data_IF_847212160702
#
_entry.id   IF_847212160702
#
_cell.length_a   1.000
_cell.length_b   1.000
_cell.length_c   1.000
_cell.angle_alpha   90.00
_cell.angle_beta   90.00
_cell.angle_gamma   90.00
#
_symmetry.space_group_name_H-M   'P 1'
#
loop_
_entity.id
_entity.type
_entity.pdbx_description
1 polymer ?
#
# COMPACT_ATOMS: atom_id res chain seq x y z
N UNK A 1 29.54 -24.86 -8.43
CA UNK A 1 28.63 -24.55 -7.96
C UNK A 1 28.76 -23.42 -7.45
N UNK A 2 27.80 -22.24 -8.31
CA UNK A 2 27.55 -21.02 -7.82
C UNK A 2 27.74 -20.65 -6.73
N UNK A 3 28.63 -19.80 -6.17
CA UNK A 3 28.92 -18.75 -5.15
C UNK A 3 27.38 -18.39 -4.71
N UNK A 4 27.17 -17.56 -6.23
CA UNK A 4 26.08 -16.46 -6.19
C UNK A 4 24.11 -16.77 -5.70
N UNK A 5 24.41 -18.77 -5.59
CA UNK A 5 23.01 -19.62 -5.07
C UNK A 5 23.51 -19.48 -4.10
N UNK A 6 24.71 -19.74 -3.01
CA UNK A 6 24.67 -19.69 -1.96
C UNK A 6 24.20 -18.28 -1.26
N UNK A 7 25.00 -17.20 -1.67
CA UNK A 7 24.86 -15.87 -1.40
C UNK A 7 23.01 -15.23 -0.97
N UNK A 8 22.82 -15.69 -2.37
CA UNK A 8 21.09 -15.80 -2.93
C UNK A 8 20.14 -16.25 -1.48
N UNK A 9 20.84 -17.93 -0.94
CA UNK A 9 20.11 -18.75 0.40
C UNK A 9 20.63 -18.20 1.54
N UNK A 10 21.97 -17.42 1.39
CA UNK A 10 22.05 -16.43 3.10
C UNK A 10 21.51 -15.58 3.32
N UNK A 11 21.28 -14.53 1.97
CA UNK A 11 20.46 -13.32 2.18
C UNK A 11 19.35 -13.55 2.00
N UNK A 12 18.83 -14.94 1.83
CA UNK A 12 17.13 -15.26 2.18
C UNK A 12 17.05 -15.58 3.45
N UNK A 13 18.48 -16.50 4.31
CA UNK A 13 18.27 -16.43 6.03
C UNK A 13 17.65 -15.17 7.14
N UNK A 14 17.49 -14.06 6.37
CA UNK A 14 17.12 -13.22 7.15
C UNK A 14 15.23 -13.08 7.08
N UNK A 15 14.86 -13.90 6.40
CA UNK A 15 13.50 -14.25 6.16
C UNK A 15 12.83 -15.31 6.55
N UNK A 16 13.14 -16.00 7.76
CA UNK A 16 12.18 -17.03 9.11
C UNK A 16 11.96 -15.86 10.04
N UNK A 17 10.61 -15.53 9.76
CA UNK A 17 10.11 -15.10 11.21
C UNK A 17 10.91 -15.65 12.31
N UNK A 18 11.58 -14.44 13.30
CA UNK A 18 11.95 -14.59 14.75
C UNK A 18 11.25 -15.50 15.37
N UNK A 19 9.45 -15.29 15.40
CA UNK A 19 8.61 -16.15 15.92
C UNK A 19 8.18 -17.91 15.23
N UNK A 20 9.30 -17.89 14.49
CA UNK A 20 8.78 -19.62 13.42
C UNK A 20 8.96 -20.44 14.91
N UNK A 21 9.62 -20.38 16.00
CA UNK A 21 9.49 -21.22 17.49
C UNK A 21 8.21 -20.65 18.01
N UNK A 22 7.39 -19.87 18.02
CA UNK A 22 6.21 -19.72 18.25
C UNK A 22 5.02 -20.81 17.72
N UNK A 23 5.24 -19.94 16.01
CA UNK A 23 4.18 -21.05 15.27
C UNK A 23 4.66 -22.41 15.60
N UNK A 24 5.92 -22.97 15.65
CA UNK A 24 6.18 -24.41 15.95
C UNK A 24 5.42 -24.91 17.14
N UNK A 25 5.98 -24.34 18.46
CA UNK A 25 5.41 -24.51 19.79
C UNK A 25 4.12 -24.64 19.63
N UNK A 26 2.86 -23.74 19.21
CA UNK A 26 1.63 -23.47 18.85
C UNK A 26 1.47 -24.61 17.94
N UNK A 27 1.81 -25.06 17.02
CA UNK A 27 1.17 -26.21 15.84
C UNK A 27 1.25 -27.27 16.54
N UNK A 28 2.59 -27.61 17.63
CA UNK A 28 2.34 -28.94 18.18
C UNK A 28 1.43 -28.90 19.45
N UNK A 29 1.07 -27.79 20.37
CA UNK A 29 0.30 -28.08 21.13
C UNK A 29 -1.55 -27.87 20.81
N UNK A 30 -1.81 -27.77 18.93
CA UNK A 30 -3.05 -27.97 18.55
C UNK A 30 -3.00 -29.45 18.43
N UNK A 31 -1.78 -29.75 17.68
CA UNK A 31 -1.87 -31.35 17.30
C UNK A 31 -2.11 -32.18 18.53
N UNK A 32 -1.31 -32.20 19.87
CA UNK A 32 -1.79 -32.72 21.19
C UNK A 32 -3.02 -32.24 21.77
N UNK A 33 -3.52 -31.28 21.74
CA UNK A 33 -4.86 -30.95 22.00
C UNK A 33 -5.94 -31.35 20.94
N UNK A 34 -5.67 -32.17 19.78
CA UNK A 34 -6.58 -32.78 19.10
C UNK A 34 -6.53 -34.19 19.47
N UNK A 35 -5.57 -34.58 20.47
CA UNK A 35 -5.91 -36.05 20.38
C UNK A 35 -4.52 -36.83 19.24
N UNK A 36 -4.11 -36.33 18.68
CA UNK A 36 -3.01 -37.11 18.01
C UNK A 36 -1.97 -37.42 18.67
N UNK A 37 -1.29 -38.10 18.23
CA UNK A 37 0.36 -38.74 18.91
C UNK A 37 0.94 -37.95 18.68
N UNK A 38 2.30 -37.38 19.30
CA UNK A 38 3.47 -36.81 19.11
C UNK A 38 4.04 -37.02 17.57
N UNK A 39 3.96 -36.07 16.44
CA UNK A 39 4.43 -36.46 15.41
C UNK A 39 5.29 -34.95 14.86
N UNK A 40 6.41 -35.05 14.66
CA UNK A 40 7.43 -33.82 14.31
C UNK A 40 7.03 -33.41 13.00
N UNK A 41 6.86 -34.52 11.95
CA UNK A 41 6.64 -34.26 10.78
C UNK A 41 5.77 -33.09 10.74
N UNK A 42 4.25 -33.81 11.48
CA UNK A 42 2.74 -33.11 11.26
C UNK A 42 2.88 -31.34 11.86
N UNK A 43 3.47 -31.30 12.82
CA UNK A 43 3.79 -30.07 13.33
C UNK A 43 5.25 -29.51 12.52
N UNK A 44 5.79 -29.97 11.82
CA UNK A 44 6.59 -29.03 10.98
C UNK A 44 5.47 -28.68 9.64
N UNK A 45 5.13 -29.73 8.76
CA UNK A 45 3.71 -29.35 7.77
C UNK A 45 3.04 -28.20 8.48
N UNK A 46 2.56 -28.72 9.41
CA UNK A 46 1.13 -27.00 9.38
C UNK A 46 2.17 -25.77 9.96
N UNK A 47 3.47 -26.07 10.65
CA UNK A 47 4.11 -24.67 11.17
C UNK A 47 4.74 -24.07 9.50
N UNK A 48 5.25 -24.79 8.44
CA UNK A 48 5.39 -24.49 7.22
C UNK A 48 4.62 -23.61 6.53
N UNK A 49 3.25 -24.78 6.77
CA UNK A 49 1.77 -23.77 5.76
C UNK A 49 1.49 -22.50 6.83
N UNK A 50 1.47 -22.12 7.93
CA UNK A 50 1.13 -21.15 8.90
C UNK A 50 2.50 -20.20 8.40
N UNK A 51 3.77 -20.49 8.22
CA UNK A 51 5.04 -19.32 7.12
C UNK A 51 4.73 -19.08 5.79
N UNK A 52 4.22 -20.30 5.12
CA UNK A 52 3.99 -19.81 4.31
C UNK A 52 2.17 -19.09 3.78
N UNK A 53 1.53 -19.27 4.66
CA UNK A 53 0.16 -18.39 4.55
C UNK A 53 0.77 -17.25 5.31
N UNK A 54 1.68 -17.03 6.39
CA UNK A 54 2.21 -16.06 7.12
C UNK A 54 2.96 -15.03 5.57
N UNK A 55 3.78 -15.31 4.91
CA UNK A 55 4.52 -14.73 3.63
C UNK A 55 3.26 -14.31 2.38
N UNK A 56 2.08 -15.22 2.45
CA UNK A 56 1.75 -15.01 0.52
C UNK A 56 -0.02 -14.39 1.18
N UNK A 57 -0.56 -14.73 2.16
CA UNK A 57 -1.91 -14.71 2.41
C UNK A 57 -2.07 -14.86 4.11
N UNK A 58 -1.60 -13.87 4.62
CA UNK A 58 -1.66 -13.36 5.99
C UNK A 58 -3.01 -12.96 6.88
N UNK A 59 -4.10 -12.64 5.88
CA UNK A 59 -5.02 -13.00 6.52
C UNK A 59 -5.27 -14.10 6.87
N UNK A 60 -5.62 -15.13 5.62
CA UNK A 60 -5.66 -16.30 5.73
C UNK A 60 -5.00 -17.20 7.24
N UNK A 61 -3.56 -17.11 7.30
CA UNK A 61 -2.81 -17.10 8.36
C UNK A 61 -3.55 -17.19 9.71
N UNK A 62 -3.83 -15.84 9.98
CA UNK A 62 -4.60 -15.47 11.35
C UNK A 62 -5.73 -15.86 11.82
N UNK A 63 -6.82 -16.37 10.13
CA UNK A 63 -8.20 -17.31 10.59
C UNK A 63 -7.54 -18.40 10.42
N UNK A 64 -6.75 -18.81 10.14
CA UNK A 64 -6.51 -20.47 10.19
C UNK A 64 -5.73 -20.78 11.74
N UNK A 65 -5.05 -19.78 11.97
CA UNK A 65 -4.31 -20.34 13.71
C UNK A 65 -5.53 -20.07 14.80
N UNK A 66 -6.45 -18.65 14.03
CA UNK A 66 -7.13 -18.43 15.29
C UNK A 66 -8.50 -19.53 15.45
N UNK A 67 -9.14 -20.20 14.29
CA UNK A 67 -9.77 -21.65 14.22
C UNK A 67 -8.98 -22.22 14.91
N UNK A 68 -7.88 -22.90 14.17
CA UNK A 68 -7.39 -24.08 14.82
C UNK A 68 -7.05 -23.67 16.38
N UNK A 69 -6.78 -22.95 16.85
CA UNK A 69 -6.52 -22.48 18.07
C UNK A 69 -7.88 -22.78 19.55
N UNK A 70 -8.97 -22.15 18.37
CA UNK A 70 -10.29 -22.39 19.32
C UNK A 70 -10.58 -23.46 19.38
N UNK A 71 -10.62 -24.19 17.89
CA UNK A 71 -10.93 -25.44 18.09
C UNK A 71 -10.06 -26.83 19.10
N UNK A 72 -8.85 -26.59 19.03
CA UNK A 72 -8.13 -27.15 19.98
C UNK A 72 -7.91 -27.21 21.37
N UNK A 73 -8.56 -25.71 21.11
CA UNK A 73 -8.97 -25.49 23.16
C UNK A 73 -10.43 -25.94 23.65
N UNK A 74 -11.26 -26.16 22.43
CA UNK A 74 -12.44 -26.54 23.11
C UNK A 74 -12.31 -27.94 23.00
N UNK A 75 -11.54 -28.63 22.01
CA UNK A 75 -11.56 -30.08 21.60
C UNK A 75 -10.39 -30.91 22.82
N UNK A 76 -9.75 -30.25 23.36
CA UNK A 76 -8.32 -30.21 24.26
C UNK A 76 -9.37 -31.88 25.25
N UNK A 77 -10.00 -31.43 26.20
CA UNK A 77 -10.70 -32.17 27.50
C UNK A 77 -10.80 -34.07 26.42
N UNK A 78 -11.68 -33.77 25.42
CA UNK A 78 -11.85 -34.80 24.37
C UNK A 78 -10.62 -35.76 23.86
N UNK A 79 -9.83 -34.71 23.50
CA UNK A 79 -8.41 -35.21 22.73
C UNK A 79 -7.65 -36.05 23.45
N UNK A 80 -8.13 -35.28 25.01
CA UNK A 80 -6.74 -36.52 26.37
C UNK A 80 -8.06 -37.24 26.68
N UNK A 81 -8.95 -37.26 26.51
CA UNK A 81 -10.10 -38.62 26.68
C UNK A 81 -10.04 -39.81 25.92
N UNK A 82 -10.28 -39.42 24.16
CA UNK A 82 -10.88 -39.90 23.67
C UNK A 82 -10.17 -40.27 22.16
N UNK A 83 -8.95 -39.77 22.53
CA UNK A 83 -8.13 -39.21 21.50
C UNK A 83 -8.60 -38.11 20.09
N UNK A 84 -7.40 -38.41 18.79
CA UNK A 84 -7.75 -37.63 17.70
C UNK A 84 -9.50 -37.93 17.22
N UNK A 85 -10.08 -36.67 16.86
CA UNK A 85 -11.13 -36.84 15.76
C UNK A 85 -11.59 -37.67 14.97
N UNK A 86 -12.36 -38.93 15.22
CA UNK A 86 -13.45 -39.70 14.15
C UNK A 86 -14.53 -39.62 14.02
N UNK A 87 -14.94 -40.55 13.13
CA UNK A 87 -16.09 -40.45 12.42
C UNK A 87 -17.16 -40.76 13.89
N UNK A 88 -16.97 -41.53 14.47
CA UNK A 88 -18.16 -42.02 15.50
C UNK A 88 -17.83 -41.21 16.70
N UNK A 89 -16.85 -40.24 17.00
CA UNK A 89 -16.67 -39.12 18.33
C UNK A 89 -17.44 -38.30 17.88
N UNK A 90 -17.32 -38.13 16.05
CA UNK A 90 -18.99 -37.05 15.11
C UNK A 90 -19.66 -37.53 15.38
N UNK A 91 -20.40 -38.66 15.26
CA UNK A 91 -21.59 -38.97 15.83
C UNK A 91 -22.10 -39.10 16.91
N UNK A 92 -20.88 -39.54 17.88
CA UNK A 92 -21.80 -39.13 19.38
C UNK A 92 -21.73 -37.53 19.58
N UNK A 93 -20.99 -36.77 19.25
CA UNK A 93 -21.75 -35.33 19.80
C UNK A 93 -22.58 -34.92 18.45
N UNK A 94 -22.87 -35.57 17.57
CA UNK A 94 -24.00 -34.70 16.79
C UNK A 94 -25.45 -35.05 17.60
N UNK A 95 -25.49 -36.95 18.40
CA UNK A 95 -26.36 -37.27 19.00
C UNK A 95 -26.67 -36.94 20.25
N UNK A 96 -25.70 -36.09 20.89
CA UNK A 96 -25.40 -35.81 22.77
C UNK A 96 -26.83 -34.59 22.66
N UNK A 97 -28.07 -34.80 23.58
CA UNK A 97 -28.37 -33.99 24.07
C UNK A 97 -27.91 -33.07 25.39
N UNK A 98 -28.44 -31.84 25.27
CA UNK A 98 -28.26 -30.58 26.49
C UNK A 98 -28.11 -31.33 27.90
N UNK A 99 -28.52 -32.22 28.27
CA UNK A 99 -28.68 -32.80 29.51
C UNK A 99 -26.92 -33.82 29.68
N UNK A 100 -27.14 -34.81 28.46
CA UNK A 100 -26.00 -35.35 28.23
C UNK A 100 -24.33 -34.38 28.11
N UNK A 101 -24.36 -33.46 27.65
CA UNK A 101 -23.67 -32.33 27.11
C UNK A 101 -23.12 -32.26 28.48
N UNK A 102 -23.98 -31.27 29.28
CA UNK A 102 -23.57 -30.76 30.83
C UNK A 102 -23.32 -32.16 31.48
N UNK A 103 -23.21 -33.23 31.30
CA UNK A 103 -22.69 -34.19 32.32
C UNK A 103 -21.28 -34.71 31.87
N UNK A 104 -21.07 -34.61 30.28
CA UNK A 104 -19.77 -34.55 29.57
C UNK A 104 -19.14 -33.88 29.85
N UNK A 105 -19.28 -32.51 30.23
CA UNK A 105 -18.48 -31.10 30.28
C UNK A 105 -18.07 -31.70 32.54
N UNK A 106 -18.65 -32.61 32.83
CA UNK A 106 -18.80 -32.44 34.13
C UNK A 106 -17.15 -33.68 34.91
N UNK A 107 -17.12 -34.49 33.85
CA UNK A 107 -16.10 -35.78 33.39
C UNK A 107 -15.15 -35.63 33.82
N UNK A 108 -14.78 -33.57 33.34
CA UNK A 108 -13.58 -34.04 32.55
C UNK A 108 -12.69 -33.12 33.86
N UNK A 109 -11.49 -33.46 34.01
CA UNK A 109 -10.63 -32.26 35.25
C UNK A 109 -10.55 -31.48 34.89
N UNK A 110 -11.23 -30.26 35.87
CA UNK A 110 -11.12 -28.85 35.73
C UNK A 110 -10.12 -28.34 34.72
N UNK A 111 -8.73 -28.55 35.26
CA UNK A 111 -7.24 -27.89 34.53
C UNK A 111 -7.20 -28.53 33.10
N UNK A 112 -8.50 -29.51 32.78
CA UNK A 112 -7.93 -29.88 30.82
C UNK A 112 -8.81 -28.57 30.11
N UNK A 113 -9.83 -27.65 31.18
CA UNK A 113 -10.37 -26.22 30.34
C UNK A 113 -9.16 -25.29 30.70
N UNK A 114 -8.56 -25.00 31.83
CA UNK A 114 -7.70 -24.27 31.95
C UNK A 114 -6.46 -24.34 30.58
N UNK A 115 -5.74 -25.76 30.33
CA UNK A 115 -4.62 -25.74 29.30
C UNK A 115 -5.25 -25.27 28.31
N UNK A 116 -6.37 -25.61 27.94
CA UNK A 116 -7.43 -25.28 26.58
C UNK A 116 -7.12 -23.98 26.39
N UNK A 117 -7.77 -23.19 27.33
CA UNK A 117 -7.53 -21.63 27.18
C UNK A 117 -6.30 -21.09 27.23
N UNK A 118 -5.21 -22.16 27.95
CA UNK A 118 -3.60 -21.63 27.51
C UNK A 118 -3.42 -21.71 26.33
N UNK A 119 -3.52 -22.61 25.75
CA UNK A 119 -3.55 -23.10 24.13
C UNK A 119 -4.10 -21.92 23.58
N UNK A 120 -5.26 -21.51 23.64
CA UNK A 120 -6.08 -20.59 22.72
C UNK A 120 -5.30 -19.07 22.84
N UNK A 121 -5.16 -18.81 24.55
CA UNK A 121 -4.17 -17.60 24.68
C UNK A 121 -3.02 -17.58 23.78
N UNK A 122 -2.05 -18.56 23.75
CA UNK A 122 -0.63 -18.19 23.10
C UNK A 122 -1.25 -17.97 22.04
N UNK A 123 -2.00 -18.98 21.15
CA UNK A 123 -2.85 -18.66 19.68
C UNK A 123 -2.97 -16.77 19.31
N UNK A 124 -3.45 -16.11 20.86
CA UNK A 124 -3.84 -14.84 20.53
C UNK A 124 -2.50 -14.09 20.36
N UNK A 125 -1.83 -14.56 21.55
CA UNK A 125 -0.17 -13.86 21.71
C UNK A 125 0.37 -13.97 20.27
N UNK A 126 0.38 -14.67 19.59
CA UNK A 126 0.95 -15.18 18.49
C UNK A 126 0.60 -14.48 17.16
N UNK A 127 -1.07 -14.22 17.49
CA UNK A 127 -1.80 -13.10 16.73
C UNK A 127 -1.20 -11.60 16.90
N UNK A 128 -0.93 -11.37 17.80
CA UNK A 128 -0.66 -9.59 18.31
C UNK A 128 0.85 -9.48 18.04
N UNK A 129 1.37 -10.40 17.79
CA UNK A 129 3.05 -10.22 18.02
C UNK A 129 3.32 -9.09 16.51
N UNK A 130 2.89 -9.76 15.36
CA UNK A 130 2.84 -9.39 14.40
C UNK A 130 2.74 -7.71 14.04
N UNK A 131 1.56 -7.45 14.89
CA UNK A 131 1.63 -5.84 15.15
C UNK A 131 2.65 -4.84 15.72
N UNK A 132 2.89 -5.81 16.91
CA UNK A 132 4.28 -5.40 17.73
C UNK A 132 5.86 -5.25 16.57
N UNK A 133 5.50 -6.31 15.53
CA UNK A 133 6.99 -6.08 14.88
C UNK A 133 6.98 -4.88 13.56
N UNK A 134 5.69 -5.02 13.36
CA UNK A 134 5.54 -3.78 12.60
C UNK A 134 5.83 -2.18 12.97
N UNK A 135 5.01 -2.30 14.46
CA UNK A 135 5.56 -0.94 15.23
C UNK A 135 6.84 -0.70 15.71
N UNK A 136 7.50 -1.65 15.71
CA UNK A 136 9.34 -1.85 15.82
C UNK A 136 9.96 -1.09 14.57
N UNK A 137 9.52 -1.60 13.17
CA UNK A 137 10.22 -1.56 11.94
C UNK A 137 9.97 -0.17 11.69
N UNK A 138 8.39 0.45 12.16
CA UNK A 138 7.86 1.73 11.75
C UNK A 138 8.83 2.76 12.60
N UNK A 139 9.44 2.15 14.03
CA UNK A 139 10.13 3.25 15.14
C UNK A 139 11.76 3.03 14.76
N UNK A 140 12.23 1.76 14.12
CA UNK A 140 13.19 2.00 13.20
C UNK A 140 13.42 2.66 12.19
N UNK A 141 12.39 2.56 10.92
CA UNK A 141 12.50 3.33 9.93
C UNK A 141 12.53 5.23 10.00
N UNK A 142 11.67 5.17 11.22
CA UNK A 142 11.06 6.79 11.53
C UNK A 142 12.67 7.27 12.05
N UNK A 143 13.24 6.59 12.99
CA UNK A 143 14.37 6.97 14.19
C UNK A 143 15.69 7.49 13.34
N UNK A 144 15.61 7.06 12.03
CA UNK A 144 17.39 7.46 11.04
C UNK A 144 16.82 8.53 11.04
N UNK A 145 18.19 9.17 11.18
CA UNK A 145 18.74 11.21 10.78
C UNK A 145 18.43 10.64 9.55
N UNK A 146 17.99 12.38 9.03
CA UNK A 146 18.20 12.29 7.34
C UNK A 146 19.52 12.79 7.11
N UNK A 147 20.27 12.75 6.00
CA UNK A 147 21.65 13.02 5.29
C UNK A 147 21.44 14.27 4.59
N UNK A 148 20.69 15.40 4.49
CA UNK A 148 20.19 15.77 3.32
C UNK A 148 21.22 17.39 3.71
N UNK A 149 21.80 17.76 2.90
CA UNK A 149 22.95 19.29 2.84
C UNK A 149 22.16 20.16 1.70
N UNK A 150 20.79 20.59 2.22
CA UNK A 150 20.51 21.97 1.66
C UNK A 150 21.23 22.83 1.30
N UNK A 151 21.50 23.19 0.19
CA UNK A 151 22.48 24.41 -0.22
C UNK A 151 21.85 25.69 -0.85
N UNK A 152 20.49 25.83 -1.11
CA UNK A 152 19.02 26.76 -1.44
C UNK A 152 17.88 26.91 -1.20
N UNK A 153 17.64 27.74 -0.95
CA UNK A 153 15.50 27.36 -0.72
C UNK A 153 15.51 28.56 -1.50
N UNK A 154 14.54 29.14 -2.50
CA UNK A 154 13.93 29.77 -3.07
C UNK A 154 12.53 29.33 -3.56
N UNK A 155 11.83 29.43 -2.76
CA UNK A 155 10.31 28.43 -3.36
C UNK A 155 9.21 29.66 -3.97
N UNK A 156 8.64 29.48 -4.95
CA UNK A 156 8.00 30.37 -5.91
C UNK A 156 6.54 30.23 -5.07
N UNK A 157 6.17 29.71 -4.63
CA UNK A 157 4.82 29.58 -4.04
C UNK A 157 4.75 29.60 -2.59
N UNK A 158 3.67 29.51 -1.80
CA UNK A 158 3.59 29.74 -0.90
C UNK A 158 3.14 28.23 -0.22
N UNK A 159 2.25 27.33 -0.91
CA UNK A 159 1.50 26.13 -0.70
C UNK A 159 1.91 25.45 -2.02
N UNK A 160 2.64 24.20 -1.72
CA UNK A 160 2.79 23.18 -2.31
C UNK A 160 1.93 21.81 -2.16
N UNK A 161 1.16 21.34 -2.83
CA UNK A 161 0.44 20.25 -2.68
C UNK A 161 0.77 19.04 -3.54
N UNK A 162 1.23 17.34 -3.06
CA UNK A 162 1.35 16.40 -3.39
C UNK A 162 0.29 15.36 -3.66
N UNK A 163 -0.59 15.30 -4.42
CA UNK A 163 -1.51 13.83 -4.46
C UNK A 163 -0.79 13.02 -4.89
N UNK A 164 -0.85 12.24 -3.73
CA UNK A 164 -0.41 10.67 -4.75
C UNK A 164 -1.77 9.72 -4.81
N UNK A 165 -1.84 9.65 -5.85
CA UNK A 165 -3.03 8.51 -6.39
C UNK A 165 -2.88 7.35 -6.11
N UNK A 166 -3.38 6.09 -6.13
CA UNK A 166 -3.27 4.57 -5.99
C UNK A 166 -4.08 4.12 -7.22
N UNK A 167 -2.80 3.40 -7.57
CA UNK A 167 -3.43 2.33 -9.29
C UNK A 167 -4.18 2.82 -10.10
N UNK A 168 -3.88 3.99 -10.62
CA UNK A 168 -4.80 4.48 -11.55
C UNK A 168 -3.47 4.79 -12.94
N UNK A 169 -4.54 3.95 -13.75
CA UNK A 169 -3.41 3.99 -15.29
C UNK A 169 -3.94 5.05 -16.12
N UNK A 170 -3.00 5.68 -16.69
CA UNK A 170 -3.11 7.06 -17.82
C UNK A 170 -3.98 6.79 -18.32
N UNK A 171 -4.09 5.83 -19.46
CA UNK A 171 -5.12 5.67 -20.79
C UNK A 171 -6.53 5.28 -19.86
N UNK A 172 -6.89 5.10 -18.53
CA UNK A 172 -8.15 4.81 -17.67
C UNK A 172 -9.01 6.34 -17.45
N UNK A 173 -7.77 7.36 -18.01
CA UNK A 173 -8.34 9.13 -17.41
C UNK A 173 -8.81 10.00 -18.50
N UNK A 174 -9.76 10.46 -19.37
CA UNK A 174 -9.95 11.30 -20.42
C UNK A 174 -8.90 11.96 -20.89
N UNK A 175 -8.16 12.82 -19.66
CA UNK A 175 -7.45 14.14 -19.87
C UNK A 175 -6.36 13.15 -20.22
N UNK A 176 -5.62 12.27 -20.11
CA UNK A 176 -4.03 11.64 -20.76
C UNK A 176 -4.50 10.55 -21.43
N UNK A 177 -5.51 11.10 -22.47
CA UNK A 177 -6.17 10.77 -23.61
C UNK A 177 -6.78 8.62 -23.77
N UNK A 178 -7.23 8.48 -22.80
CA UNK A 178 -8.29 7.52 -22.07
C UNK A 178 -9.57 7.86 -23.13
N UNK A 179 -10.67 7.00 -23.45
CA UNK A 179 -11.52 7.06 -24.29
C UNK A 179 -12.98 8.09 -23.71
N UNK A 180 -12.82 8.00 -22.29
CA UNK A 180 -13.91 8.32 -21.13
C UNK A 180 -13.93 9.80 -20.98
N UNK A 181 -14.98 10.29 -20.59
CA UNK A 181 -15.28 11.54 -20.69
C UNK A 181 -15.36 11.55 -19.04
N UNK A 182 -14.45 10.78 -18.29
CA UNK A 182 -14.62 10.50 -16.65
C UNK A 182 -13.83 11.45 -15.97
N UNK A 183 -13.19 12.58 -16.73
CA UNK A 183 -11.97 13.62 -15.82
C UNK A 183 -12.28 14.86 -16.51
N UNK A 184 -13.62 15.42 -16.39
CA UNK A 184 -13.77 16.86 -16.89
C UNK A 184 -13.11 17.80 -16.29
N UNK A 185 -13.13 18.34 -15.12
CA UNK A 185 -11.63 19.24 -14.19
C UNK A 185 -10.43 19.07 -15.37
N UNK A 186 -9.77 17.98 -14.97
CA UNK A 186 -8.43 17.38 -15.62
C UNK A 186 -8.22 18.17 -17.21
N UNK A 187 -9.54 17.35 -17.55
CA UNK A 187 -9.12 17.84 -19.65
C UNK A 187 -9.74 19.30 -19.88
N UNK A 188 -9.64 20.08 -18.63
CA UNK A 188 -9.96 21.80 -18.87
C UNK A 188 -8.81 22.70 -18.44
N UNK A 189 -8.74 22.24 -16.75
CA UNK A 189 -8.02 23.34 -15.79
C UNK A 189 -6.72 23.39 -16.75
N UNK A 190 -6.07 24.46 -16.50
CA UNK A 190 -4.84 24.88 -16.95
C UNK A 190 -3.93 24.67 -16.19
N UNK A 191 -2.98 23.84 -16.70
CA UNK A 191 -1.55 23.26 -16.00
C UNK A 191 -0.67 22.68 -16.95
N UNK A 192 0.62 22.13 -16.64
CA UNK A 192 1.33 21.23 -17.41
C UNK A 192 0.80 19.41 -16.94
N UNK A 193 0.57 18.85 -17.93
CA UNK A 193 -0.26 17.33 -18.40
C UNK A 193 1.50 16.26 -18.64
N UNK A 194 1.45 15.63 -17.90
CA UNK A 194 2.82 14.84 -18.50
C UNK A 194 1.95 13.57 -19.40
N UNK A 195 2.22 13.36 -20.42
CA UNK A 195 1.61 11.95 -21.72
C UNK A 195 2.38 11.09 -21.26
N UNK A 196 3.49 10.93 -20.58
CA UNK A 196 4.80 9.85 -20.56
C UNK A 196 5.59 10.16 -19.61
N UNK A 197 4.57 9.48 -18.28
CA UNK A 197 5.33 9.48 -17.31
C UNK A 197 5.17 7.89 -16.56
N UNK A 198 6.57 7.60 -15.99
CA UNK A 198 6.40 6.13 -15.89
C UNK A 198 7.10 5.64 -14.23
N UNK A 199 5.79 5.29 -13.81
CA UNK A 199 5.68 4.88 -12.41
C UNK A 199 6.94 4.00 -12.36
N UNK A 200 8.41 3.79 -10.77
CA UNK A 200 9.06 3.35 -10.54
C UNK A 200 8.65 1.58 -10.46
N UNK A 201 7.75 1.22 -9.90
CA UNK A 201 7.72 -0.26 -10.10
C UNK A 201 6.47 -0.44 -10.00
N UNK A 202 5.84 -1.43 -9.74
CA UNK A 202 3.87 -2.28 -10.18
C UNK A 202 3.23 -2.30 -9.00
N UNK A 203 3.83 -2.10 -8.39
CA UNK A 203 2.99 -1.60 -6.87
C UNK A 203 3.47 -0.85 -5.79
N UNK A 204 2.24 0.00 -4.87
CA UNK A 204 3.01 0.74 -3.57
C UNK A 204 3.72 1.14 -3.19
N UNK A 205 4.68 -0.56 -2.23
CA UNK A 205 5.41 0.19 -1.39
C UNK A 205 6.70 0.03 -2.43
N UNK A 206 6.76 -0.71 -3.36
CA UNK A 206 8.29 -0.58 -4.00
C UNK A 206 8.03 1.01 -4.81
N UNK A 207 7.23 1.34 -5.39
CA UNK A 207 6.89 2.30 -6.27
C UNK A 207 7.16 3.48 -5.55
N UNK A 208 6.51 3.87 -4.52
CA UNK A 208 6.78 4.91 -3.86
C UNK A 208 7.90 5.08 -3.23
N UNK A 209 8.15 3.82 -2.51
CA UNK A 209 9.64 3.87 -1.70
C UNK A 209 11.05 3.73 -2.91
N UNK A 210 11.00 4.16 -4.02
CA UNK A 210 11.57 4.32 -5.15
C UNK A 210 11.82 6.21 -5.96
N UNK A 211 10.12 6.03 -5.71
CA UNK A 211 9.65 7.66 -6.14
C UNK A 211 10.37 8.70 -5.04
N UNK A 212 9.88 8.55 -3.84
CA UNK A 212 10.05 9.37 -2.89
C UNK A 212 11.29 9.60 -2.09
N UNK A 213 12.09 8.38 -2.21
CA UNK A 213 13.05 8.74 -1.41
C UNK A 213 14.45 8.59 -2.10
N UNK A 214 15.45 8.99 -1.54
CA UNK A 214 16.99 8.72 -1.97
C UNK A 214 17.07 7.78 -2.60
N UNK A 215 17.66 7.00 -3.89
CA UNK A 215 17.92 6.13 -4.08
C UNK A 215 19.40 4.81 -4.04
N UNK A 216 19.90 4.54 -3.30
CA UNK A 216 21.75 4.44 -3.40
C UNK A 216 21.54 2.72 -3.25
N UNK A 217 22.11 2.54 -4.57
CA UNK A 217 22.60 0.60 -4.90
C UNK A 217 21.16 -0.04 -4.91
N UNK A 218 20.41 0.69 -5.76
CA UNK A 218 19.12 0.00 -6.22
C UNK A 218 17.94 -0.12 -4.54
N UNK A 219 18.64 0.79 -3.54
CA UNK A 219 17.75 0.48 -1.94
C UNK A 219 17.14 2.12 -1.80
N UNK A 220 16.09 2.00 -1.90
CA UNK A 220 15.29 3.31 -1.02
C UNK A 220 15.94 3.77 0.16
N UNK A 221 16.39 4.81 0.42
CA UNK A 221 16.91 5.39 1.71
C UNK A 221 15.74 5.98 2.40
N UNK A 222 14.88 5.41 3.64
CA UNK A 222 13.41 5.96 3.93
C UNK A 222 13.77 7.14 4.64
N UNK A 223 15.04 7.51 5.29
CA UNK A 223 15.13 8.79 5.85
C UNK A 223 15.43 9.94 4.98
N UNK A 224 16.03 9.75 4.18
CA UNK A 224 16.39 10.60 2.82
C UNK A 224 15.10 10.59 1.88
N UNK A 225 14.16 11.30 2.19
CA UNK A 225 12.54 11.62 1.18
C UNK A 225 12.16 13.34 1.01
N UNK A 226 11.65 13.30 0.38
CA UNK A 226 11.29 14.80 0.06
C UNK A 226 10.47 15.18 1.09
N UNK A 227 9.75 14.60 2.02
CA UNK A 227 9.19 15.45 2.96
C UNK A 227 10.27 15.81 3.78
N UNK A 228 11.24 14.74 4.10
CA UNK A 228 12.72 15.48 5.30
C UNK A 228 13.53 16.44 4.74
N UNK A 229 13.65 16.42 3.23
CA UNK A 229 14.39 17.83 2.72
C UNK A 229 13.44 18.57 2.75
N UNK A 230 11.98 18.94 2.20
CA UNK A 230 10.78 20.06 2.73
C UNK A 230 11.37 20.86 4.37
N UNK A 231 11.55 19.49 4.92
CA UNK A 231 11.87 20.15 6.65
C UNK A 231 12.56 20.67 6.89
N UNK A 232 14.22 20.27 6.42
CA UNK A 232 15.15 20.59 5.86
C UNK A 232 15.37 21.58 5.49
N UNK A 233 14.44 22.44 4.30
CA UNK A 233 14.16 23.88 3.89
C UNK A 233 13.62 24.38 4.95
N UNK A 234 13.56 24.53 5.80
CA UNK A 234 12.24 25.11 6.52
C UNK A 234 11.05 24.72 5.91
N UNK A 235 10.02 24.07 5.21
CA UNK A 235 9.27 24.03 4.74
C UNK A 235 8.11 23.93 6.44
N UNK A 236 6.86 24.06 6.40
CA UNK A 236 5.77 23.23 7.49
C UNK A 236 5.47 22.68 6.66
N UNK A 237 4.96 20.95 7.07
CA UNK A 237 4.70 19.99 6.43
C UNK A 237 4.02 19.05 6.58
N UNK A 238 3.27 18.77 6.17
CA UNK A 238 1.65 18.48 6.47
C UNK A 238 1.39 16.45 5.40
N UNK A 239 1.10 15.87 6.32
CA UNK A 239 0.57 14.55 5.57
C UNK A 239 -0.65 13.73 5.96
N UNK A 240 -1.44 13.84 4.95
CA UNK A 240 -2.87 13.56 5.14
C UNK A 240 -3.12 11.89 4.56
N UNK A 241 -3.78 10.84 5.14
CA UNK A 241 -3.58 9.51 4.16
C UNK A 241 -5.23 8.87 4.65
N UNK A 242 -5.50 8.27 3.45
CA UNK A 242 -6.37 7.34 3.10
C UNK A 242 -5.65 5.74 3.31
N UNK A 243 -4.49 5.77 3.43
CA UNK A 243 -3.77 4.41 3.30
C UNK A 243 -3.54 4.34 4.89
N UNK A 244 -3.41 2.65 4.80
CA UNK A 244 -3.17 2.29 6.05
C UNK A 244 -2.07 3.02 7.30
N UNK A 245 -1.48 2.86 8.32
CA UNK A 245 -0.49 3.09 9.54
C UNK A 245 0.56 2.02 9.45
N UNK A 246 -0.51 1.01 10.17
CA UNK A 246 0.64 -0.22 10.17
C UNK A 246 0.18 -1.80 9.49
N UNK A 247 1.08 -1.84 8.60
CA UNK A 247 0.75 -2.97 8.39
C UNK A 247 2.45 -3.73 6.79
N UNK A 248 2.27 -4.75 6.69
CA UNK A 248 3.37 -5.24 5.51
C UNK A 248 4.04 -4.04 4.75
N UNK A 249 2.57 -3.98 4.10
CA UNK A 249 2.24 -2.79 2.55
C UNK A 249 2.38 -1.78 3.16
N UNK A 250 2.45 -1.22 4.18
CA UNK A 250 1.97 0.63 4.33
C UNK A 250 2.97 0.73 5.62
N UNK A 251 3.28 0.03 6.14
CA UNK A 251 4.62 0.32 7.41
C UNK A 251 5.62 1.47 6.91
N UNK A 252 6.51 1.26 5.61
CA UNK A 252 7.21 1.47 4.96
C UNK A 252 6.73 3.27 4.49
N UNK A 253 5.41 2.98 3.84
CA UNK A 253 5.37 4.03 3.42
C UNK A 253 4.88 5.37 4.22
N UNK A 254 4.37 4.78 5.61
CA UNK A 254 3.92 5.43 6.55
C UNK A 254 4.83 5.93 7.58
N UNK A 255 5.95 5.36 7.28
CA UNK A 255 7.09 6.25 8.01
C UNK A 255 7.70 6.85 7.17
N UNK A 256 7.58 7.42 5.91
CA UNK A 256 7.60 8.61 5.37
C UNK A 256 6.83 9.60 6.24
N UNK A 257 5.60 9.66 5.68
CA UNK A 257 4.60 10.12 6.38
C UNK A 257 5.07 10.73 7.83
N UNK A 258 5.08 10.01 8.59
CA UNK A 258 5.95 10.32 10.16
C UNK A 258 6.76 11.38 10.27
N UNK A 259 7.43 11.77 8.74
CA UNK A 259 8.86 12.32 8.93
C UNK A 259 8.02 14.20 8.80
N UNK A 260 6.94 13.82 8.53
CA UNK A 260 5.89 15.41 8.35
C UNK A 260 5.54 15.68 9.78
N UNK A 261 5.91 17.38 10.00
CA UNK A 261 5.35 17.98 11.09
C UNK A 261 4.14 17.46 12.02
N UNK A 262 3.47 17.65 11.03
CA UNK A 262 1.95 16.45 10.95
C UNK A 262 1.45 15.52 10.21
N UNK A 263 0.71 14.24 10.54
CA UNK A 263 0.52 13.59 9.79
C UNK A 263 -0.48 12.68 10.77
N UNK A 264 -1.57 12.59 9.57
CA UNK A 264 -3.22 12.10 10.28
C UNK A 264 -3.20 10.98 8.87
N UNK A 265 -3.84 9.51 9.51
CA UNK A 265 -3.89 8.48 8.75
C UNK A 265 -5.31 8.18 9.12
N UNK A 266 -6.74 8.28 8.24
CA UNK A 266 -7.88 7.73 8.19
C UNK A 266 -7.98 6.32 8.36
N UNK A 267 -7.07 5.47 8.80
CA UNK A 267 -6.60 3.89 8.88
C UNK A 267 -5.70 3.92 10.20
N UNK A 268 -5.79 3.19 11.22
CA UNK A 268 -5.01 3.67 12.13
C UNK A 268 -4.59 1.83 12.00
N UNK A 269 -4.73 0.99 11.18
CA UNK A 269 -4.30 0.03 11.05
C UNK A 269 -3.98 -0.37 9.40
N UNK A 270 -3.94 -1.78 8.91
CA UNK A 270 -3.66 -2.03 7.56
C UNK A 270 -4.56 -0.92 6.41
N UNK A 271 -4.20 -1.22 5.53
CA UNK A 271 -5.47 0.20 4.19
C UNK A 271 -6.68 -1.06 4.46
N UNK A 272 -6.61 -1.72 5.15
CA UNK A 272 -8.22 -2.85 4.52
C UNK A 272 -9.09 -2.80 5.51
N UNK A 273 -8.31 -1.76 7.45
CA UNK A 273 -8.58 -1.59 8.27
C UNK A 273 -10.21 -0.62 8.18
N UNK A 274 -10.40 0.19 7.37
CA UNK A 274 -11.89 0.58 6.70
C UNK A 274 -11.97 0.73 5.59
N UNK A 275 -12.55 -0.45 4.73
CA UNK A 275 -12.75 -0.06 3.34
C UNK A 275 -13.29 1.10 2.58
N UNK A 276 -14.49 1.64 3.42
CA UNK A 276 -15.62 2.50 3.20
C UNK A 276 -15.05 3.69 3.62
N UNK A 277 -13.55 3.98 4.18
CA UNK A 277 -13.23 5.62 4.17
C UNK A 277 -13.13 6.29 2.71
N UNK A 278 -13.69 7.25 2.25
CA UNK A 278 -13.49 8.23 1.31
C UNK A 278 -12.47 9.32 1.07
N UNK A 279 -11.87 8.91 -0.33
CA UNK A 279 -10.22 10.37 -0.39
C UNK A 279 -10.81 11.42 0.28
N UNK A 280 -12.19 11.83 0.28
CA UNK A 280 -13.23 13.30 0.00
C UNK A 280 -12.87 13.77 1.40
N UNK A 281 -13.10 12.96 2.65
CA UNK A 281 -12.29 13.20 3.80
C UNK A 281 -11.53 14.12 4.21
N UNK A 282 -10.27 13.89 3.22
CA UNK A 282 -8.98 14.52 3.54
C UNK A 282 -9.01 16.01 3.28
N UNK A 283 -9.97 16.59 2.15
CA UNK A 283 -10.17 17.95 2.26
C UNK A 283 -10.71 18.87 3.01
N UNK A 284 -11.48 17.94 4.24
CA UNK A 284 -11.42 18.54 5.66
C UNK A 284 -10.54 19.31 6.06
N UNK A 285 -9.41 17.85 6.25
CA UNK A 285 -8.28 18.48 7.14
C UNK A 285 -7.06 19.59 6.19
N UNK A 286 -7.27 19.67 5.01
CA UNK A 286 -6.70 20.30 4.03
C UNK A 286 -7.09 21.63 4.18
N UNK A 287 -8.51 21.60 4.37
CA UNK A 287 -9.41 23.03 4.52
C UNK A 287 -9.05 23.58 6.20
N UNK A 288 -9.12 22.93 7.13
CA UNK A 288 -8.22 23.22 8.17
C UNK A 288 -7.14 23.90 8.11
N UNK A 289 -5.82 23.49 7.58
CA UNK A 289 -4.91 23.79 7.44
C UNK A 289 -4.55 25.02 6.42
N UNK A 290 -5.30 25.44 5.41
CA UNK A 290 -5.63 26.48 4.28
C UNK A 290 -6.56 27.67 5.46
N UNK A 291 -7.11 27.49 6.28
CA UNK A 291 -7.27 28.67 7.39
C UNK A 291 -6.51 29.12 8.33
N UNK A 292 -5.41 28.57 8.40
CA UNK A 292 -4.01 29.20 9.67
C UNK A 292 -3.39 29.91 9.03
N UNK A 293 -2.71 30.84 9.63
CA UNK A 293 -1.59 31.96 9.24
C UNK A 293 -0.79 31.08 8.73
N UNK A 294 0.21 31.62 8.24
CA UNK A 294 1.24 31.09 7.39
C UNK A 294 2.61 31.79 7.58
N UNK A 295 3.75 31.22 8.09
CA UNK A 295 4.78 32.33 8.24
C UNK A 295 6.08 31.47 7.24
N UNK A 296 5.79 30.61 7.00
CA UNK A 296 7.11 29.35 6.23
C UNK A 296 5.65 29.25 4.98
N UNK A 297 6.51 28.76 3.91
CA UNK A 297 5.98 27.83 2.90
C UNK A 297 5.56 26.30 3.71
N UNK A 298 4.41 26.02 2.69
CA UNK A 298 3.52 25.11 3.39
C UNK A 298 4.11 23.47 2.35
N UNK A 299 4.45 22.34 2.69
CA UNK A 299 3.96 21.42 2.01
C UNK A 299 2.73 20.50 2.52
N UNK A 300 1.59 20.19 1.92
CA UNK A 300 0.67 19.39 2.04
C UNK A 300 0.89 18.18 0.83
N UNK A 301 0.63 16.79 1.93
CA UNK A 301 0.63 15.87 0.83
C UNK A 301 -0.98 14.72 1.34
N UNK A 302 -1.28 14.80 0.74
CA UNK A 302 -2.61 13.95 0.57
C UNK A 302 -2.37 12.91 0.09
N UNK A 303 -2.47 11.24 0.64
CA UNK A 303 -2.31 10.08 0.11
C UNK A 303 -3.50 8.93 -0.33
N UNK A 304 -4.22 9.36 -1.37
CA UNK A 304 -5.10 8.79 -2.11
C UNK A 304 -5.38 6.67 -1.70
N UNK A 305 -6.57 6.58 -1.28
CA UNK A 305 -6.39 5.07 -1.82
C UNK A 305 -7.18 4.77 -3.27
N UNK A 306 -7.60 5.52 -3.65
CA UNK A 306 -8.06 6.22 -4.98
C UNK A 306 -8.08 5.15 -5.71
N UNK A 307 -7.88 4.35 -6.98
CA UNK A 307 -8.50 3.74 -8.01
C UNK A 307 -7.68 1.82 -7.00
N UNK A 308 -7.72 1.64 -5.63
CA UNK A 308 -6.96 0.38 -5.59
C UNK A 308 -7.77 -0.77 -5.91
N UNK A 309 -7.59 -1.86 -5.91
CA UNK A 309 -8.29 -2.99 -6.73
C UNK A 309 -9.19 -3.42 -5.58
N UNK A 310 -10.83 -4.21 -6.13
CA UNK A 310 -11.82 -4.12 -5.99
C UNK A 310 -12.20 -2.69 -5.99
N UNK A 311 -12.42 -2.36 -6.74
CA UNK A 311 -12.82 -0.89 -7.90
C UNK A 311 -14.24 -0.68 -6.92
N UNK A 312 -15.27 -1.56 -7.10
CA UNK A 312 -16.31 -1.08 -6.88
C UNK A 312 -17.06 -1.15 -5.19
N UNK A 313 -15.63 -1.64 -4.49
CA UNK A 313 -15.88 -1.11 -2.86
C UNK A 313 -15.43 0.23 -2.71
N UNK A 314 -14.60 0.86 -3.30
CA UNK A 314 -14.22 2.34 -3.95
C UNK A 314 -15.32 2.90 -4.32
N UNK A 315 -16.10 2.34 -5.08
CA UNK A 315 -17.21 3.48 -5.56
C UNK A 315 -18.47 3.31 -4.83
N UNK A 316 -18.12 2.29 -3.65
CA UNK A 316 -19.71 1.85 -3.00
C UNK A 316 -20.63 1.33 -3.68
N UNK A 317 -20.53 0.53 -4.49
CA UNK A 317 -21.09 -0.15 -5.93
C UNK A 317 -22.16 0.84 -6.74
N UNK A 318 -21.66 2.43 -6.84
CA UNK A 318 -22.06 3.70 -7.63
C UNK A 318 -21.09 3.45 -8.85
N UNK A 319 -21.55 3.67 -9.92
CA UNK A 319 -20.83 3.58 -10.86
C UNK A 319 -21.43 4.31 -12.40
N UNK A 320 -20.81 4.91 -13.20
CA UNK A 320 -21.54 4.87 -14.44
C UNK A 320 -20.98 3.54 -15.52
N UNK A 321 -21.82 3.36 -16.25
CA UNK A 321 -21.29 1.92 -17.45
C UNK A 321 -20.42 2.84 -18.50
N UNK A 322 -19.42 2.33 -18.14
CA UNK A 322 -18.50 3.02 -19.35
C UNK A 322 -18.26 1.94 -20.15
N UNK A 323 -18.08 0.08 -20.17
CA UNK A 323 -17.56 -1.13 -20.22
C UNK A 323 -18.70 -2.45 -20.02
N UNK A 324 -18.93 -3.46 -20.46
CA UNK A 324 -19.73 -4.73 -20.44
C UNK A 324 -19.27 -5.03 -18.94
N UNK A 325 -17.73 -4.70 -18.25
CA UNK A 325 -17.44 -5.05 -17.07
C UNK A 325 -18.25 -4.63 -16.11
N UNK A 326 -18.60 -4.83 -15.18
CA UNK A 326 -18.89 -3.87 -13.60
C UNK A 326 -17.47 -3.38 -12.94
N UNK A 327 -16.42 -4.13 -12.87
CA UNK A 327 -15.53 -3.97 -12.12
C UNK A 327 -14.70 -3.11 -12.16
N UNK A 328 -14.44 -3.08 -14.20
CA UNK A 328 -13.89 -1.88 -14.71
C UNK A 328 -14.31 -1.20 -14.76
N UNK A 329 -15.94 -0.59 -14.68
CA UNK A 329 -16.72 0.21 -15.22
C UNK A 329 -16.63 0.99 -13.32
N UNK A 330 -16.46 0.34 -12.64
CA UNK A 330 -16.22 0.45 -11.44
C UNK A 330 -14.60 1.35 -11.32
N UNK A 331 -13.31 0.79 -11.79
CA UNK A 331 -12.56 1.24 -12.45
C UNK A 331 -12.36 2.80 -13.06
N UNK A 332 -13.21 2.42 -13.60
CA UNK A 332 -13.17 4.06 -14.16
C UNK A 332 -13.98 5.40 -13.62
N UNK A 333 -14.95 4.26 -12.72
CA UNK A 333 -15.33 5.40 -11.96
C UNK A 333 -14.63 6.15 -10.95
N UNK A 334 -13.79 5.24 -10.59
CA UNK A 334 -13.28 5.73 -9.35
C UNK A 334 -12.13 6.93 -10.23
N UNK A 335 -11.82 7.00 -11.60
CA UNK A 335 -11.22 8.64 -12.10
C UNK A 335 -11.79 9.40 -11.88
N UNK A 336 -13.30 9.20 -12.17
CA UNK A 336 -14.51 10.44 -12.25
C UNK A 336 -14.57 10.99 -10.49
N UNK A 337 -14.10 10.04 -9.66
CA UNK A 337 -14.38 10.93 -8.20
C UNK A 337 -12.71 11.30 -7.82
N UNK A 338 -11.85 10.83 -8.35
CA UNK A 338 -10.43 11.66 -8.12
C UNK A 338 -10.21 12.63 -8.97
N UNK A 339 -10.79 12.92 -9.74
CA UNK A 339 -11.31 13.93 -10.57
C UNK A 339 -12.06 15.41 -9.94
N UNK A 340 -13.09 14.99 -9.40
CA UNK A 340 -13.65 15.39 -8.38
C UNK A 340 -13.14 15.65 -7.06
N UNK A 341 -12.04 15.03 -6.63
CA UNK A 341 -11.15 15.67 -5.31
C UNK A 341 -10.46 16.68 -5.77
N UNK A 342 -9.93 16.44 -6.67
CA UNK A 342 -8.53 17.30 -7.26
C UNK A 342 -9.51 18.71 -7.69
N UNK A 343 -10.67 19.03 -8.01
CA UNK A 343 -11.09 20.30 -8.66
C UNK A 343 -11.58 20.99 -7.07
N UNK A 344 -12.33 19.75 -6.26
CA UNK A 344 -12.34 20.43 -5.24
C UNK A 344 -11.09 21.02 -4.53
N UNK A 345 -10.25 20.25 -4.43
CA UNK A 345 -8.76 20.61 -3.75
C UNK A 345 -8.54 22.01 -4.24
N UNK A 346 -8.15 21.89 -5.75
CA UNK A 346 -7.78 23.62 -6.57
C UNK A 346 -8.92 24.01 -5.67
N UNK A 347 -10.41 24.42 -5.76
CA UNK A 347 -11.12 25.60 -5.43
C UNK A 347 -10.58 26.13 -4.44
N UNK A 348 -10.34 25.11 -3.06
CA UNK A 348 -9.89 25.31 -1.50
C UNK A 348 -8.68 26.17 -1.87
N UNK A 349 -7.99 26.09 -2.63
CA UNK A 349 -6.12 26.91 -2.74
C UNK A 349 -6.52 28.08 -3.40
N UNK A 350 -7.20 28.10 -4.56
CA UNK A 350 -7.91 29.31 -4.99
C UNK A 350 -8.27 30.05 -4.09
N UNK A 351 -9.28 29.70 -3.41
CA UNK A 351 -10.06 30.30 -2.40
C UNK A 351 -9.30 30.70 -1.23
N UNK A 352 -8.02 30.57 -0.91
CA UNK A 352 -6.94 30.79 0.61
C UNK A 352 -6.16 32.09 0.00
N UNK A 353 -6.56 32.64 -0.94
CA UNK A 353 -5.43 33.61 -1.36
C UNK A 353 -4.19 33.66 -2.06
N UNK A 354 -3.78 32.31 -1.12
CA UNK A 354 -1.98 32.49 -1.55
C UNK A 354 -1.97 31.67 -2.85
N UNK A 355 -0.32 32.26 -2.96
CA UNK A 355 0.27 31.55 -4.52
C UNK A 355 0.63 29.81 -4.09
N UNK A 356 0.15 28.79 -5.21
CA UNK A 356 -0.20 27.67 -4.73
C UNK A 356 0.42 26.76 -6.05
N UNK A 357 0.88 25.78 -5.93
CA UNK A 357 1.19 24.84 -6.98
C UNK A 357 1.15 23.40 -6.32
N UNK A 358 0.46 22.92 -7.23
CA UNK A 358 -0.29 21.20 -7.25
C UNK A 358 0.19 20.08 -8.06
N UNK A 359 0.82 18.86 -7.21
CA UNK A 359 0.93 17.55 -8.29
C UNK A 359 -0.05 16.94 -7.85
N UNK A 360 -0.20 15.93 -9.08
CA UNK A 360 -1.06 15.02 -8.62
C UNK A 360 -0.41 13.86 -9.37
N UNK A 361 -0.28 12.74 -8.98
CA UNK A 361 0.20 11.48 -9.67
C UNK A 361 -0.05 10.03 -9.22
N UNK A 362 0.16 8.89 -10.11
CA UNK A 362 -0.37 7.59 -9.39
C UNK A 362 0.76 7.27 -8.78
N UNK A 363 1.26 5.83 -8.14
CA UNK A 363 2.23 5.42 -7.61
C UNK A 363 2.36 4.35 -8.86
N UNK A 364 1.04 3.64 -9.12
CA UNK A 364 1.29 2.52 -10.31
C UNK A 364 0.15 2.69 -11.08
N UNK A 365 0.39 1.31 -12.18
CA UNK A 365 -0.99 1.33 -13.29
C UNK A 365 -1.50 -0.31 -12.50
N UNK A 366 -2.49 -1.11 -13.47
CA UNK A 366 -3.09 -2.38 -12.62
C UNK A 366 -2.77 -3.18 -14.78
N UNK A 367 -3.10 -4.12 -14.32
CA UNK A 367 -2.98 -4.85 -15.80
C UNK A 367 -4.52 -6.07 -15.65
N UNK A 368 -5.11 -5.60 -16.84
CA UNK A 368 -6.42 -6.75 -17.01
C UNK A 368 -5.97 -8.16 -16.95
N UNK A 369 -6.99 -8.71 -16.08
CA UNK A 369 -7.44 -9.95 -15.70
C UNK A 369 -8.90 -10.79 -16.25
N UNK A 370 -8.83 -11.73 -17.01
CA UNK A 370 -10.19 -12.37 -17.43
C UNK A 370 -10.86 -11.16 -19.05
N UNK A 371 -9.39 -11.08 -19.25
CA UNK A 371 -10.17 -9.98 -20.64
C UNK A 371 -10.94 -10.49 -22.00
N UNK A 372 -11.89 -9.61 -22.14
CA UNK A 372 -12.57 -9.55 -22.55
C UNK A 372 -14.21 -10.88 -22.11
N UNK A 373 -14.09 -10.95 -21.02
CA UNK A 373 -15.29 -11.62 -20.41
C UNK A 373 -16.04 -10.74 -19.19
N UNK A 374 -17.51 -10.87 -18.87
CA UNK A 374 -17.97 -9.92 -18.34
C UNK A 374 -17.50 -9.82 -17.38
N UNK A 375 -16.44 -10.62 -16.51
CA UNK A 375 -15.72 -10.75 -15.32
C UNK A 375 -14.45 -10.24 -15.34
N UNK A 376 -14.05 -9.50 -16.42
CA UNK A 376 -13.27 -8.99 -16.46
C UNK A 376 -12.77 -7.73 -15.52
N UNK A 377 -11.18 -7.58 -14.55
CA UNK A 377 -11.54 -7.00 -13.87
C UNK A 377 -9.68 -6.16 -13.73
N UNK A 378 -8.94 -5.07 -13.20
CA UNK A 378 -7.59 -5.35 -12.72
C UNK A 378 -6.95 -5.77 -12.05
N UNK A 379 -5.71 -5.81 -11.80
CA UNK A 379 -4.75 -6.39 -10.73
C UNK A 379 -3.75 -5.84 -10.70
N UNK A 380 -2.98 -6.01 -9.90
CA UNK A 380 -1.34 -5.93 -9.65
C UNK A 380 -0.67 -6.76 -11.10
N UNK A 381 0.45 -6.09 -11.23
CA UNK A 381 1.67 -7.02 -12.61
C UNK A 381 2.64 -5.88 -12.80
N UNK A 382 3.67 -6.28 -13.14
CA UNK A 382 4.65 -6.28 -13.43
C UNK A 382 5.10 -6.25 -15.10
N UNK A 383 4.53 -6.99 -16.05
CA UNK A 383 4.59 -7.26 -17.44
C UNK A 383 4.13 -6.38 -18.27
N UNK A 384 3.78 -5.39 -18.54
CA UNK A 384 3.10 -4.45 -19.24
C UNK A 384 3.13 -2.96 -18.63
N UNK A 385 3.61 -2.16 -19.64
CA UNK A 385 3.98 -0.51 -20.13
C UNK A 385 2.65 -0.14 -19.45
N UNK A 386 1.44 -0.76 -19.31
CA UNK A 386 0.28 -0.20 -18.55
C UNK A 386 0.25 0.19 -17.16
N UNK A 387 1.25 -1.07 -16.74
CA UNK A 387 1.46 -1.03 -14.82
C UNK A 387 2.19 0.14 -14.75
N UNK A 388 2.83 0.61 -15.30
CA UNK A 388 3.62 2.03 -15.37
C UNK A 388 3.18 3.29 -15.77
N UNK A 389 2.43 3.50 -16.56
CA UNK A 389 2.04 4.56 -17.16
C UNK A 389 1.18 4.82 -16.15
N UNK A 390 1.16 5.94 -15.80
CA UNK A 390 0.44 6.90 -14.75
C UNK A 390 0.25 8.16 -14.71
N UNK A 391 -0.73 8.62 -14.74
CA UNK A 391 -1.00 9.66 -14.80
C UNK A 391 0.24 11.00 -14.07
N UNK A 392 0.33 12.03 -14.18
CA UNK A 392 1.13 13.16 -13.77
C UNK A 392 0.85 14.41 -14.20
N UNK A 393 0.47 15.33 -13.47
CA UNK A 393 -0.44 17.03 -13.83
C UNK A 393 0.79 17.92 -12.64
N UNK A 394 0.94 18.85 -13.55
CA UNK A 394 1.28 20.08 -12.22
C UNK A 394 0.14 21.16 -12.04
N UNK A 395 -0.06 21.85 -11.59
CA UNK A 395 -1.42 23.08 -11.38
C UNK A 395 -0.97 23.72 -10.53
N UNK A 396 -0.70 25.20 -11.01
CA UNK A 396 0.11 26.39 -10.38
C UNK A 396 -1.04 27.05 -10.08
N UNK A 397 -1.14 28.46 -9.30
CA UNK A 397 -1.86 29.28 -9.15
C UNK A 397 -1.90 30.41 -10.15
N UNK A 398 -0.98 30.46 -10.89
CA UNK A 398 -0.51 31.21 -12.09
C UNK A 398 -0.06 30.78 -13.27
N UNK A 399 -0.94 29.27 -13.91
CA UNK A 399 -0.99 28.57 -14.69
C UNK A 399 -2.01 29.32 -15.74
N UNK A 400 -1.67 29.23 -16.81
CA UNK A 400 -2.50 30.43 -18.09
C UNK A 400 -2.62 29.26 -19.09
N UNK A 401 -2.33 28.25 -19.64
CA UNK A 401 -2.70 27.51 -20.63
C UNK A 401 -2.66 26.03 -19.88
N UNK A 402 -3.61 25.18 -20.40
CA UNK A 402 -3.49 23.76 -20.55
C UNK A 402 -2.13 23.61 -21.17
N UNK A 403 -1.33 22.77 -20.84
CA UNK A 403 -0.23 22.36 -21.60
C UNK A 403 0.11 20.97 -21.25
N UNK A 404 -0.20 20.38 -22.54
CA UNK A 404 0.39 19.16 -22.96
C UNK A 404 2.37 18.57 -23.38
N UNK A 405 2.56 17.99 -21.84
CA UNK A 405 4.00 17.21 -22.31
C UNK A 405 4.38 15.94 -22.49
N UNK A 406 4.72 16.25 -23.93
CA UNK A 406 4.79 14.52 -24.54
C UNK A 406 6.71 13.44 -24.02
N UNK A 407 7.35 14.93 -23.40
CA UNK A 407 8.50 14.08 -22.81
C UNK A 407 8.82 12.75 -22.60
N UNK A 408 9.37 12.06 -22.16
CA UNK A 408 9.03 10.32 -21.19
C UNK A 408 9.36 11.52 -19.98
N UNK A 409 8.97 10.66 -18.83
CA UNK A 409 9.70 10.88 -17.40
C UNK A 409 9.64 9.82 -16.47
N UNK A 410 10.48 10.02 -15.71
CA UNK A 410 10.62 8.75 -14.83
C UNK A 410 10.30 9.07 -13.65
N UNK A 411 9.55 8.12 -12.59
CA UNK A 411 9.60 8.36 -11.30
C UNK A 411 10.81 8.01 -10.37
N UNK A 412 11.92 7.46 -11.06
CA UNK A 412 13.21 7.62 -10.18
C UNK A 412 14.00 8.91 -9.97
N UNK A 413 13.21 9.95 -11.21
CA UNK A 413 13.72 11.06 -11.44
C UNK A 413 12.90 12.24 -10.14
N UNK A 414 11.80 11.93 -9.35
CA UNK A 414 10.57 12.44 -8.97
C UNK A 414 11.49 13.53 -7.91
N UNK A 415 12.23 12.81 -7.20
CA UNK A 415 13.17 14.33 -6.37
C UNK A 415 13.82 15.47 -6.92
N UNK A 416 14.40 14.87 -8.13
CA UNK A 416 14.93 15.76 -9.12
C UNK A 416 13.87 16.80 -9.21
N UNK A 417 12.42 16.11 -9.44
CA UNK A 417 11.51 17.21 -10.25
C UNK A 417 10.64 17.59 -8.91
N UNK A 418 10.97 17.45 -7.83
CA UNK A 418 10.43 17.97 -6.64
C UNK A 418 11.57 18.97 -5.81
N UNK A 419 12.99 18.76 -6.07
CA UNK A 419 13.80 20.14 -6.16
C UNK A 419 13.63 20.83 -6.79
N UNK A 420 13.19 21.07 -7.99
CA UNK A 420 13.13 21.96 -9.60
C UNK A 420 12.01 22.71 -8.97
N UNK A 421 10.67 21.83 -8.90
CA UNK A 421 9.35 22.62 -8.18
C UNK A 421 9.61 23.42 -7.23
N UNK A 422 10.05 22.61 -6.18
CA UNK A 422 10.04 23.56 -4.70
C UNK A 422 11.16 25.00 -4.69
N UNK A 423 12.03 25.01 -5.40
CA UNK A 423 13.34 25.65 -5.29
C UNK A 423 14.19 25.15 -4.63
N UNK A 424 14.03 23.99 -3.82
CA UNK A 424 14.81 23.61 -3.08
C UNK A 424 16.34 22.86 -3.52
N UNK A 425 17.30 23.27 -3.20
CA UNK A 425 18.50 22.63 -3.93
C UNK A 425 19.37 21.84 -2.53
N UNK A 426 19.58 20.65 -2.43
CA UNK A 426 20.49 19.70 -2.07
C UNK A 426 21.54 19.28 -3.16
N UNK A 427 23.14 19.10 -2.19
CA UNK A 427 23.92 18.28 -2.93
C UNK A 427 23.56 16.80 -3.54
N UNK A 428 22.99 16.37 -2.41
CA UNK A 428 22.61 14.83 -3.14
C UNK A 428 21.50 14.26 -3.97
N UNK A 429 20.73 15.65 -4.81
CA UNK A 429 20.04 15.65 -5.72
C UNK A 429 21.07 16.42 -7.35
N UNK A 430 20.89 15.28 -8.32
CA UNK A 430 21.24 15.80 -9.78
C UNK A 430 20.09 16.09 -10.30
N UNK A 431 19.79 17.42 -10.74
CA UNK A 431 19.36 17.97 -11.72
C UNK A 431 19.60 17.92 -12.99
N UNK A 432 19.73 16.62 -13.28
CA UNK A 432 20.39 16.34 -15.25
C UNK A 432 19.62 16.87 -16.31
N UNK A 433 18.00 17.38 -15.86
CA UNK A 433 17.23 18.13 -17.29
C UNK A 433 16.26 18.73 -16.42
N UNK A 434 15.56 19.70 -17.39
CA UNK A 434 14.60 20.03 -16.57
C UNK A 434 13.41 19.90 -16.66
N UNK A 435 12.94 19.18 -16.16
CA UNK A 435 11.75 18.06 -15.66
C UNK A 435 10.91 18.75 -16.36
N UNK A 436 10.22 20.11 -15.87
CA UNK A 436 9.06 20.29 -16.65
C UNK A 436 9.30 21.11 -17.87
N UNK A 437 9.53 20.51 -19.35
CA UNK A 437 10.11 21.08 -20.24
C UNK A 437 9.68 19.71 -21.13
N UNK A 438 10.14 19.96 -22.60
CA UNK A 438 10.07 18.80 -23.73
C UNK A 438 11.64 18.38 -23.52
N UNK A 439 12.34 18.89 -22.93
CA UNK A 439 13.86 18.38 -23.07
C UNK A 439 13.62 16.74 -22.76
N UNK A 440 14.58 15.70 -23.78
CA UNK A 440 14.55 14.57 -23.40
C UNK A 440 15.50 14.09 -22.02
N UNK A 441 14.93 13.13 -21.46
CA UNK A 441 15.24 12.24 -20.54
C UNK A 441 16.06 11.05 -21.13
N UNK A 442 17.19 10.44 -19.99
CA UNK A 442 18.17 9.47 -20.75
C UNK A 442 16.47 7.90 -20.83
N UNK A 443 17.43 6.61 -20.66
CA UNK A 443 16.61 5.65 -21.26
C UNK A 443 15.69 5.50 -19.47
N UNK A 444 14.88 5.01 -19.36
CA UNK A 444 13.71 4.54 -18.55
C UNK A 444 13.87 3.32 -17.83
N UNK A 445 13.96 3.15 -16.80
CA UNK A 445 14.41 1.79 -16.29
C UNK A 445 13.09 1.43 -14.99
N UNK A 446 12.54 0.36 -14.76
CA UNK A 446 11.45 -0.27 -14.24
C UNK A 446 11.87 -1.20 -13.07
N UNK A 447 11.49 -1.21 -12.07
CA UNK A 447 11.99 -2.42 -10.86
C UNK A 447 10.43 -3.68 -10.80
N UNK A 448 11.07 -4.56 -11.19
CA UNK A 448 9.75 -5.58 -11.39
C UNK A 448 9.54 -6.38 -9.67
N UNK A 449 8.67 -7.49 -9.61
CA UNK A 449 8.24 -8.11 -8.49
C UNK A 449 9.68 -8.62 -7.96
N UNK A 450 10.37 -8.52 -8.69
CA UNK A 450 11.72 -9.62 -8.31
C UNK A 450 12.95 -8.93 -8.12
N UNK A 451 12.13 -7.58 -8.11
CA UNK A 451 13.70 -6.64 -7.88
C UNK A 451 14.71 -6.28 -8.68
N UNK A 452 14.17 -6.47 -9.79
CA UNK A 452 15.31 -6.68 -11.19
C UNK A 452 14.72 -5.21 -11.54
N UNK A 453 16.06 -4.70 -12.14
CA UNK A 453 15.85 -3.88 -12.98
C UNK A 453 15.53 -3.90 -14.30
N UNK A 454 14.62 -3.31 -14.80
CA UNK A 454 14.07 -3.88 -16.14
C UNK A 454 13.99 -2.91 -17.21
N UNK A 455 14.28 -2.89 -18.65
CA UNK A 455 13.93 -1.53 -19.49
C UNK A 455 12.51 -1.38 -19.78
N UNK A 456 11.71 -0.07 -19.58
CA UNK A 456 10.59 -0.03 -19.66
C UNK A 456 10.09 -0.63 -21.29
N UNK A 457 10.76 -0.48 -22.50
CA UNK A 457 10.34 -0.27 -23.74
C UNK A 457 10.29 -2.01 -23.83
N UNK A 458 10.67 -2.70 -23.37
CA UNK A 458 11.02 -4.64 -23.48
C UNK A 458 9.67 -5.15 -22.63
N UNK A 459 9.10 -4.40 -21.80
CA UNK A 459 7.32 -4.47 -21.79
C UNK A 459 6.14 -5.05 -22.69
N UNK A 460 5.70 -6.10 -22.29
CA UNK A 460 4.65 -5.84 -23.20
C UNK A 460 3.51 -5.00 -22.90
N UNK A 461 2.27 -4.67 -24.03
CA UNK A 461 1.08 -4.35 -23.70
C UNK A 461 0.11 -4.57 -23.97
N UNK A 462 -0.44 -3.79 -23.02
CA UNK A 462 -2.03 -4.05 -22.27
C UNK A 462 -2.70 -3.10 -22.21
N UNK A 463 -3.38 -2.17 -23.25
CA UNK A 463 -3.85 -1.30 -23.98
C UNK A 463 -5.69 -1.62 -23.77
N UNK A 464 -6.14 -0.47 -22.80
CA UNK A 464 -8.06 -0.52 -23.40
C UNK A 464 -8.69 -1.01 -24.89
N UNK A 465 -9.17 -1.89 -24.64
CA UNK A 465 -10.28 -2.86 -25.60
C UNK A 465 -11.07 -1.71 -25.65
N UNK A 466 -12.08 -1.14 -26.81
CA UNK A 466 -13.10 -0.75 -27.16
C UNK A 466 -14.33 -1.94 -27.46
N UNK A 467 -13.75 -2.78 -27.55
CA UNK A 467 -15.22 -4.45 -27.70
C UNK A 467 -15.37 -4.96 -26.34
#
# INVERSE_FOLDING_TARGET
MNSTLIDSLLARRRAVSPWAGLYFLQSLLINLALGYPFSLLYTAAFTCLLLLLWRYLPRGQKALLGICSLVAACYFPFGQAYGAPNFNTLLALHSTNMEESSEILTIFPWYSYLTGLFIFALGIIALRRRKEEEQHRMAQLSGIKDSWTVTAVKPRYHIYVVVIGESARRDAMGAFGGHWDNTPFASHVNGDFFMDYIAASGSTQKSLGLTLNRVVDNKPQYQDNFVTLANRAGFQTWWFSNQGQIGEYDTAIASIAKRADEAHFLKNGDFEADKNTRDDALLSMTAQVLATERTQPQLIVLHLMGSHPQACDRTQGKYATFVQSKETSCYLYTMTQTDDLLRQLYTQLRHSGDSFSLVYFSDHGLAFKERGKAVQYLAHDDKFQQNFQVPFMVLSSDSKAHRIIKARRSANDFLSFFSQWTGISAKEIKNRYRFISEQKAGPVYITNFKLQKVDYNHLGSDIFSLK
#
